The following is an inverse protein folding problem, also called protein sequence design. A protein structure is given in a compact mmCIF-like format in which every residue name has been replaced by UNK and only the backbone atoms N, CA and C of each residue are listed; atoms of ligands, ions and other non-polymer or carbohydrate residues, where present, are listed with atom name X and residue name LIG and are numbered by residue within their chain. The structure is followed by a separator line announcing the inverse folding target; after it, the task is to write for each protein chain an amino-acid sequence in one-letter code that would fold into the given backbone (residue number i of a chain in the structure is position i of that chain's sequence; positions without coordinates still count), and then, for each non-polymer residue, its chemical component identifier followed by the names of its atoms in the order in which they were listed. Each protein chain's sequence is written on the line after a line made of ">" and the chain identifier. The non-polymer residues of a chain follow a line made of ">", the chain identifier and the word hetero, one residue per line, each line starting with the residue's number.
data_IF_514587880849
#
_entry.id   IF_514587880849
#
_cell.length_a   1.000
_cell.length_b   1.000
_cell.length_c   1.000
_cell.angle_alpha   90.00
_cell.angle_beta   90.00
_cell.angle_gamma   90.00
#
_symmetry.space_group_name_H-M   'P 1'
#
loop_
_entity.id
_entity.type
_entity.pdbx_description
1 polymer ?
#
# COMPACT_ATOMS: atom_id res chain seq x y z
N UNK A 1 17.83 -15.91 -40.68
CA UNK A 1 16.02 -15.49 -39.75
C UNK A 1 16.23 -14.98 -38.95
N UNK A 2 15.61 -13.76 -38.26
CA UNK A 2 15.66 -13.15 -37.25
C UNK A 2 14.45 -13.05 -36.36
N UNK A 3 14.10 -13.13 -35.66
CA UNK A 3 12.59 -13.43 -34.62
C UNK A 3 12.57 -12.25 -33.79
N UNK A 4 12.54 -11.02 -34.21
CA UNK A 4 11.96 -10.02 -33.28
C UNK A 4 11.31 -10.26 -32.29
N UNK A 5 11.29 -9.88 -30.96
CA UNK A 5 10.50 -10.15 -30.11
C UNK A 5 9.33 -8.97 -30.27
N UNK A 6 7.70 -8.87 -29.79
CA UNK A 6 6.71 -8.33 -29.64
C UNK A 6 6.95 -7.29 -28.71
N UNK A 7 7.33 -6.11 -29.42
CA UNK A 7 6.82 -4.73 -29.09
C UNK A 7 5.96 -4.91 -27.94
N UNK A 8 5.96 -4.78 -26.43
CA UNK A 8 5.02 -4.95 -25.49
C UNK A 8 4.45 -3.20 -25.72
N UNK A 9 3.09 -3.01 -26.77
CA UNK A 9 2.38 -1.91 -26.77
C UNK A 9 1.99 -1.22 -25.16
N UNK A 10 1.91 -0.07 -25.25
CA UNK A 10 1.52 0.36 -23.77
C UNK A 10 -0.34 -0.25 -23.55
N UNK A 11 0.26 -0.58 -22.21
CA UNK A 11 -1.15 -1.46 -21.42
C UNK A 11 -2.16 -0.53 -21.09
N UNK A 12 -3.20 -0.34 -21.69
CA UNK A 12 -4.36 0.75 -21.45
C UNK A 12 -5.34 -0.25 -20.60
N UNK A 13 -4.71 0.36 -19.10
CA UNK A 13 -5.11 0.61 -17.86
C UNK A 13 -6.43 1.02 -18.00
N UNK A 14 -7.82 0.04 -18.00
CA UNK A 14 -9.12 0.63 -18.28
C UNK A 14 -8.72 1.36 -17.13
N UNK A 15 -8.86 3.25 -17.56
CA UNK A 15 -9.05 4.34 -16.44
C UNK A 15 -10.17 3.96 -16.01
N UNK A 16 -9.96 3.52 -14.37
CA UNK A 16 -11.22 4.20 -13.34
C UNK A 16 -11.37 5.34 -13.35
N UNK A 17 -12.56 5.80 -13.88
CA UNK A 17 -13.39 7.04 -13.34
C UNK A 17 -12.24 7.60 -12.36
N UNK A 18 -11.88 8.85 -12.58
CA UNK A 18 -11.16 8.83 -11.41
C UNK A 18 -12.12 9.13 -9.53
N UNK A 19 -13.04 9.53 -9.89
CA UNK A 19 -14.09 9.63 -9.14
C UNK A 19 -14.76 8.68 -8.90
N UNK A 20 -14.93 7.15 -9.31
CA UNK A 20 -15.06 5.98 -8.83
C UNK A 20 -13.59 5.50 -7.76
N UNK A 21 -12.44 6.02 -8.69
CA UNK A 21 -10.77 5.46 -7.60
C UNK A 21 -11.14 6.11 -6.42
N UNK A 22 -11.58 7.52 -6.25
CA UNK A 22 -11.56 8.28 -5.10
C UNK A 22 -12.60 8.08 -4.30
N UNK A 23 -13.04 7.34 -4.78
CA UNK A 23 -14.57 6.86 -3.65
C UNK A 23 -14.23 5.67 -2.82
N UNK A 24 -13.08 4.47 -4.09
CA UNK A 24 -12.90 3.32 -3.54
C UNK A 24 -11.76 3.54 -2.09
N UNK A 25 -10.58 4.96 -2.67
CA UNK A 25 -9.76 5.30 -1.35
C UNK A 25 -10.51 5.20 -0.01
N UNK A 26 -11.75 6.24 -0.20
CA UNK A 26 -12.35 6.23 1.24
C UNK A 26 -13.25 5.60 1.57
N UNK A 27 -14.05 4.63 0.90
CA UNK A 27 -13.74 3.35 1.68
C UNK A 27 -13.13 2.42 2.23
N UNK A 28 -12.06 2.36 1.58
CA UNK A 28 -10.62 1.38 2.12
C UNK A 28 -10.02 1.76 3.31
N UNK A 29 -10.54 3.55 3.12
CA UNK A 29 -9.43 4.44 4.47
C UNK A 29 -10.71 3.91 5.29
N UNK A 30 -11.86 4.13 5.15
CA UNK A 30 -12.95 4.21 6.11
C UNK A 30 -12.50 2.56 6.99
N UNK A 31 -12.87 1.66 6.60
CA UNK A 31 -12.64 0.19 6.57
C UNK A 31 -11.57 -0.06 7.69
N UNK A 32 -10.66 0.69 6.70
CA UNK A 32 -8.85 0.12 7.51
C UNK A 32 -8.56 1.20 9.49
N UNK A 33 -9.37 2.12 9.00
CA UNK A 33 -10.23 2.72 10.51
C UNK A 33 -10.66 1.95 11.49
N UNK A 34 -12.10 1.48 10.83
CA UNK A 34 -12.40 0.91 11.65
C UNK A 34 -11.91 -0.58 12.04
N UNK A 35 -10.97 -1.02 11.12
CA UNK A 35 -10.30 -2.68 11.70
C UNK A 35 -9.12 -2.07 13.00
N UNK A 36 -8.24 -1.00 12.69
CA UNK A 36 -7.34 -0.63 13.77
C UNK A 36 -7.70 0.05 14.74
N UNK A 37 -9.01 0.42 14.90
CA UNK A 37 -9.81 0.68 16.25
C UNK A 37 -10.01 -0.24 17.10
N UNK A 38 -9.69 -1.75 16.91
CA UNK A 38 -9.77 -2.72 17.36
C UNK A 38 -8.54 -3.70 17.86
N UNK A 39 -7.35 -2.88 17.38
CA UNK A 39 -6.49 -3.34 17.94
C UNK A 39 -5.55 -2.20 18.92
N UNK A 40 -5.44 -3.41 20.00
CA UNK A 40 -5.05 -3.15 21.29
C UNK A 40 -3.03 -2.98 21.39
N UNK A 41 -2.55 -3.26 22.61
CA UNK A 41 -1.05 -3.03 22.27
C UNK A 41 -0.67 -5.03 22.44
N UNK A 42 -1.60 -5.54 22.50
CA UNK A 42 -1.46 -7.38 22.82
C UNK A 42 -1.41 -7.47 21.88
N UNK A 43 -2.93 -6.87 20.32
CA UNK A 43 -2.56 -7.45 19.08
C UNK A 43 -2.01 -6.67 17.96
N UNK A 44 -0.83 -5.69 18.83
CA UNK A 44 -0.64 -4.94 17.69
C UNK A 44 1.22 -6.02 18.11
N UNK A 45 1.70 -6.76 18.89
CA UNK A 45 2.11 -7.38 19.03
C UNK A 45 2.48 -8.46 17.92
N UNK A 46 1.11 -8.99 17.75
CA UNK A 46 1.10 -10.58 16.85
C UNK A 46 1.64 -10.40 15.18
N UNK A 47 2.35 -11.44 14.62
CA UNK A 47 3.07 -11.41 13.55
C UNK A 47 1.95 -10.45 12.38
N UNK A 48 2.40 -9.89 11.34
CA UNK A 48 1.71 -9.78 10.37
C UNK A 48 1.63 -10.78 9.77
N UNK A 49 0.45 -11.14 8.48
CA UNK A 49 0.52 -11.72 7.84
C UNK A 49 1.60 -11.67 6.63
N UNK A 50 2.37 -10.66 6.13
CA UNK A 50 3.37 -11.24 5.63
C UNK A 50 4.91 -11.22 5.97
N UNK A 51 4.97 -11.37 7.39
CA UNK A 51 6.03 -11.93 8.28
C UNK A 51 7.07 -10.86 8.45
N UNK A 52 6.90 -9.72 7.81
CA UNK A 52 8.42 -8.60 8.04
C UNK A 52 7.80 -7.52 9.23
N UNK A 53 7.76 -8.35 10.15
CA UNK A 53 7.33 -8.07 11.56
C UNK A 53 6.51 -8.34 12.26
N UNK A 54 5.60 -7.12 13.06
CA UNK A 54 4.06 -7.38 13.90
C UNK A 54 3.51 -6.15 13.26
N UNK A 55 2.01 -6.67 13.55
CA UNK A 55 1.04 -6.04 13.42
C UNK A 55 1.18 -4.11 13.38
N UNK A 56 2.25 -3.99 14.36
CA UNK A 56 2.49 -2.24 14.73
C UNK A 56 3.25 -2.01 13.57
N UNK A 57 4.08 -3.05 13.26
CA UNK A 57 5.52 -2.78 11.50
C UNK A 57 4.19 -2.13 10.38
N UNK A 58 3.26 -2.94 10.48
CA UNK A 58 2.18 -2.50 9.48
C UNK A 58 1.94 -1.61 9.33
N UNK A 59 0.98 -0.84 9.93
CA UNK A 59 0.63 0.23 10.82
C UNK A 59 1.37 1.27 10.30
N UNK A 60 3.07 1.31 11.26
CA UNK A 60 3.87 2.50 11.26
C UNK A 60 4.26 2.37 9.28
N UNK A 61 4.18 1.15 8.91
CA UNK A 61 4.66 1.34 7.77
C UNK A 61 3.52 2.02 6.73
N UNK A 62 2.40 1.85 6.99
CA UNK A 62 1.34 2.40 5.92
C UNK A 62 1.41 4.19 6.51
N UNK A 63 1.55 4.40 7.80
CA UNK A 63 1.46 6.00 8.47
C UNK A 63 3.17 6.34 7.59
N UNK A 64 4.16 5.73 7.82
CA UNK A 64 4.90 6.20 6.67
C UNK A 64 5.02 6.59 5.23
N UNK A 65 4.05 5.75 4.36
CA UNK A 65 3.78 5.74 3.23
C UNK A 65 2.78 7.15 3.21
N UNK A 66 1.78 6.95 3.94
CA UNK A 66 0.89 8.31 3.93
C UNK A 66 1.74 9.67 3.86
N UNK A 67 2.56 9.50 5.19
CA UNK A 67 3.39 10.80 5.14
C UNK A 67 4.27 11.46 3.80
N UNK A 68 4.65 10.04 3.46
CA UNK A 68 5.30 10.01 2.30
C UNK A 68 4.79 11.07 0.83
N UNK A 69 3.05 10.28 0.86
CA UNK A 69 2.67 11.15 -0.18
C UNK A 69 1.64 12.40 0.14
N UNK A 70 2.29 12.54 1.12
CA UNK A 70 1.41 14.20 1.67
C UNK A 70 2.21 14.85 1.65
N UNK A 71 3.30 14.17 1.53
CA UNK A 71 4.94 15.61 1.86
C UNK A 71 5.30 16.61 0.40
N UNK A 72 5.86 17.29 0.64
CA UNK A 72 6.27 17.87 -0.42
C UNK A 72 7.85 17.65 -1.24
N UNK A 73 7.69 16.94 -2.52
CA UNK A 73 9.06 16.26 -2.93
C UNK A 73 10.25 16.68 -2.57
N UNK A 74 10.03 17.66 -2.27
CA UNK A 74 11.54 18.42 -1.72
C UNK A 74 11.74 18.42 0.13
N UNK A 75 10.91 17.79 0.68
CA UNK A 75 10.90 17.75 2.27
C UNK A 75 12.19 16.47 2.63
N UNK A 76 13.41 17.24 2.71
CA UNK A 76 14.48 16.10 3.47
C UNK A 76 13.88 14.84 3.95
N UNK A 77 12.71 15.50 5.03
CA UNK A 77 12.27 14.23 5.93
C UNK A 77 10.76 13.26 5.14
N UNK A 78 10.87 13.47 3.98
CA UNK A 78 9.94 12.59 2.77
C UNK A 78 10.11 11.36 3.17
N UNK A 79 9.85 10.38 4.28
CA UNK A 79 9.73 9.19 4.22
C UNK A 79 10.94 8.56 5.25
N UNK A 80 11.58 9.81 5.91
CA UNK A 80 12.18 9.77 7.05
C UNK A 80 11.27 8.26 8.60
N UNK A 81 12.46 7.20 8.46
CA UNK A 81 11.03 6.36 9.39
C UNK A 81 12.01 7.00 11.01
N UNK A 82 10.46 7.42 11.42
CA UNK A 82 10.82 7.50 12.67
C UNK A 82 10.19 5.99 13.21
N UNK A 83 11.43 5.75 14.31
CA UNK A 83 11.05 4.50 15.12
C UNK A 83 10.49 4.48 16.06
N UNK A 84 10.02 6.23 16.29
CA UNK A 84 9.28 6.11 17.69
C UNK A 84 7.52 5.74 17.53
N UNK A 85 7.13 5.78 16.46
CA UNK A 85 6.12 4.59 16.06
C UNK A 85 5.98 3.41 16.42
N UNK A 86 6.91 2.42 16.21
CA UNK A 86 7.11 1.38 17.40
C UNK A 86 7.23 1.27 18.42
N UNK A 87 8.09 2.45 19.35
CA UNK A 87 7.37 2.39 20.48
C UNK A 87 6.53 2.99 21.10
N UNK A 88 5.56 3.86 20.42
CA UNK A 88 4.46 4.57 20.85
C UNK A 88 2.85 3.19 21.21
N UNK A 89 2.36 3.79 22.20
CA UNK A 89 1.41 3.21 22.97
C UNK A 89 0.50 3.18 21.37
N UNK A 90 -0.95 1.80 21.78
CA UNK A 90 -1.21 1.86 20.46
C UNK A 90 -2.51 2.87 20.20
N UNK A 91 -2.97 3.54 21.11
CA UNK A 91 -3.77 4.69 20.73
C UNK A 91 -3.04 6.15 19.94
N UNK A 92 -2.27 6.22 20.45
CA UNK A 92 -1.27 7.09 19.79
C UNK A 92 -1.26 6.86 18.39
N UNK A 93 -0.64 5.54 17.69
CA UNK A 93 -0.30 4.70 16.89
C UNK A 93 -1.66 5.04 15.97
N UNK A 94 -2.78 4.85 16.62
CA UNK A 94 -4.08 4.76 15.72
C UNK A 94 -4.06 6.29 15.40
N UNK A 95 -4.40 7.07 16.15
CA UNK A 95 -4.50 8.54 16.11
C UNK A 95 -3.49 9.36 15.29
N UNK A 96 -2.20 8.46 15.04
CA UNK A 96 -1.12 8.69 13.79
C UNK A 96 -1.59 8.50 12.85
N UNK A 97 -2.24 7.05 12.41
CA UNK A 97 -2.93 6.73 11.53
C UNK A 97 -3.83 7.56 10.92
N UNK A 98 -5.37 7.45 11.91
CA UNK A 98 -6.26 8.67 11.60
C UNK A 98 -6.10 9.48 10.90
N UNK A 99 -5.27 10.36 11.61
CA UNK A 99 -4.47 11.94 11.01
C UNK A 99 -4.02 11.61 9.45
N UNK A 100 -3.23 10.76 9.27
CA UNK A 100 -2.54 10.55 8.23
C UNK A 100 -3.05 9.91 7.02
N UNK A 101 -4.04 9.28 7.43
CA UNK A 101 -5.19 9.02 6.29
C UNK A 101 -5.92 9.88 5.94
N UNK A 102 -6.77 10.64 6.92
CA UNK A 102 -7.74 11.43 6.15
C UNK A 102 -6.50 12.97 5.80
N UNK A 103 -5.69 13.09 6.02
CA UNK A 103 -4.68 13.91 5.21
C UNK A 103 -4.29 13.38 3.92
N UNK A 104 -4.19 12.76 3.72
CA UNK A 104 -4.29 11.43 2.17
C UNK A 104 -5.33 12.15 1.17
N UNK A 105 -6.44 11.52 1.83
CA UNK A 105 -8.27 11.91 1.43
C UNK A 105 -8.35 13.29 1.10
N UNK A 106 -7.85 14.39 2.27
CA UNK A 106 -8.33 15.72 1.76
C UNK A 106 -7.55 15.79 0.78
N UNK A 107 -5.91 15.45 0.81
CA UNK A 107 -4.83 16.13 -0.08
C UNK A 107 -5.58 15.23 -2.04
N UNK A 108 -6.22 14.15 -1.74
CA UNK A 108 -6.73 13.41 -2.99
C UNK A 108 -7.92 14.08 -3.50
N UNK A 109 -8.57 15.03 -2.81
CA UNK A 109 -10.10 15.52 -2.79
C UNK A 109 -10.15 16.88 -3.75
N UNK A 110 -8.70 17.53 -3.12
CA UNK A 110 -8.07 18.52 -3.36
C UNK A 110 -7.44 18.14 -5.04
N UNK A 111 -6.61 17.51 -4.81
CA UNK A 111 -5.91 17.23 -6.51
C UNK A 111 -6.21 15.64 -6.87
N UNK A 112 -6.65 14.98 -7.35
CA UNK A 112 -7.59 13.94 -8.13
C UNK A 112 -6.42 13.40 -8.50
N UNK A 113 -5.80 14.26 -9.26
CA UNK A 113 -4.91 13.56 -10.39
C UNK A 113 -3.57 13.82 -10.14
N UNK A 114 -3.13 14.17 -8.37
CA UNK A 114 -1.68 13.73 -8.38
C UNK A 114 -1.38 12.62 -8.53
N UNK A 115 -0.13 12.93 -8.59
CA UNK A 115 1.37 11.84 -9.65
C UNK A 115 1.97 11.53 -8.24
N UNK A 116 2.61 10.27 -7.95
CA UNK A 116 4.03 10.01 -7.40
C UNK A 116 4.90 9.85 -8.36
N UNK A 117 5.95 11.06 -8.19
CA UNK A 117 7.44 10.14 -8.70
C UNK A 117 8.06 8.72 -8.76
N UNK A 118 8.25 7.68 -10.00
CA UNK A 118 8.61 6.62 -10.18
C UNK A 118 9.26 6.55 -11.16
N UNK A 119 10.15 5.61 -10.96
CA UNK A 119 11.58 5.41 -11.94
C UNK A 119 11.20 4.91 -13.59
N UNK A 120 9.57 4.31 -13.89
CA UNK A 120 8.69 4.21 -15.14
C UNK A 120 8.09 4.91 -15.26
N UNK A 121 7.61 6.38 -14.52
CA UNK A 121 6.46 7.01 -14.87
C UNK A 121 5.97 7.56 -13.84
N UNK A 122 5.20 8.33 -13.96
CA UNK A 122 4.68 9.64 -12.56
C UNK A 122 3.51 8.19 -12.57
N UNK A 123 2.79 7.89 -11.68
CA UNK A 123 1.99 6.69 -11.07
C UNK A 123 0.75 7.66 -10.52
N UNK A 124 -0.17 7.74 -10.83
CA UNK A 124 -1.85 8.37 -9.76
C UNK A 124 -1.99 7.71 -8.79
N UNK A 125 -1.96 8.73 -7.97
CA UNK A 125 -1.50 8.62 -6.44
C UNK A 125 -2.10 7.85 -5.73
N UNK A 126 -3.63 8.15 -6.36
CA UNK A 126 -5.02 7.60 -5.66
C UNK A 126 -5.11 5.75 -5.68
N UNK A 127 -4.40 5.44 -7.02
CA UNK A 127 -3.98 4.18 -7.36
C UNK A 127 -3.26 3.12 -6.57
N UNK A 128 -2.15 4.05 -6.55
CA UNK A 128 -1.23 3.53 -5.60
C UNK A 128 -1.56 3.60 -3.88
N UNK A 129 -1.87 4.25 -3.74
CA UNK A 129 -2.43 4.42 -2.13
C UNK A 129 -3.67 3.19 -2.19
N UNK A 130 -4.85 2.67 -3.05
CA UNK A 130 -5.79 2.00 -2.58
C UNK A 130 -4.97 0.46 -2.68
N UNK A 131 -4.04 0.70 -3.76
CA UNK A 131 -3.14 -0.45 -3.36
C UNK A 131 -2.45 -0.87 -2.00
N UNK A 132 -1.99 0.27 -1.56
CA UNK A 132 -1.74 -0.14 -0.18
C UNK A 132 -2.35 -0.35 0.89
N UNK A 133 -3.85 0.45 0.83
CA UNK A 133 -5.19 0.45 1.82
C UNK A 133 -5.32 -0.92 1.83
N UNK A 134 -5.96 -1.84 0.57
CA UNK A 134 -6.19 -3.17 0.98
C UNK A 134 -5.50 -4.01 1.18
N UNK A 135 -3.83 -4.03 0.53
CA UNK A 135 -2.77 -4.77 0.96
C UNK A 135 -2.26 -4.95 2.71
N UNK A 136 -2.60 -3.87 2.95
CA UNK A 136 -2.56 -3.04 5.07
C UNK A 136 -3.32 -4.24 5.39
N UNK A 137 -4.92 -4.22 5.00
CA UNK A 137 -5.51 -4.97 5.35
C UNK A 137 -5.27 -6.26 5.59
N UNK A 138 -5.13 -6.91 4.49
CA UNK A 138 -4.59 -8.38 4.78
C UNK A 138 -3.29 -8.78 5.30
N UNK A 139 -2.27 -7.91 5.67
CA UNK A 139 -1.05 -7.63 6.07
C UNK A 139 -1.37 -7.59 7.52
N UNK A 140 -2.48 -6.78 7.84
CA UNK A 140 -3.20 -7.08 9.29
C UNK A 140 -3.60 -8.00 9.79
N UNK A 141 -4.70 -8.93 8.70
CA UNK A 141 -4.97 -10.43 9.23
C UNK A 141 -6.18 -10.05 10.39
N UNK A 142 -6.59 -8.99 10.14
CA UNK A 142 -7.72 -8.28 11.15
C UNK A 142 -9.25 -8.66 10.39
N UNK A 143 -9.72 -9.90 10.54
CA UNK A 143 -10.93 -10.48 9.71
C UNK A 143 -11.11 -10.13 8.45
N UNK A 144 -9.74 -9.97 7.43
CA UNK A 144 -9.73 -9.50 6.34
C UNK A 144 -8.60 -10.15 5.75
N UNK A 145 -8.97 -11.04 4.89
CA UNK A 145 -8.38 -11.76 3.71
C UNK A 145 -8.08 -11.52 1.92
N UNK A 146 -7.13 -12.29 1.47
CA UNK A 146 -7.10 -12.19 0.06
C UNK A 146 -8.09 -11.87 -0.63
N UNK A 147 -8.77 -12.68 -0.09
CA UNK A 147 -10.73 -13.02 -1.09
C UNK A 147 -11.32 -12.42 -0.64
N UNK A 148 -11.44 -11.16 0.36
CA UNK A 148 -12.23 -9.89 0.52
C UNK A 148 -12.03 -8.94 0.21
N UNK A 149 -10.63 -8.58 -0.76
CA UNK A 149 -10.50 -7.72 -1.74
C UNK A 149 -11.78 -7.02 -2.56
N UNK A 150 -12.13 -6.12 -2.79
CA UNK A 150 -12.94 -5.85 -3.44
C UNK A 150 -12.45 -5.86 -4.54
N UNK A 151 -13.53 -5.95 -5.97
CA UNK A 151 -12.64 -6.72 -7.44
C UNK A 151 -12.10 -5.41 -8.25
N UNK A 152 -13.09 -4.35 -7.52
CA UNK A 152 -12.72 -2.34 -7.81
C UNK A 152 -11.39 -1.93 -7.46
N UNK A 153 -10.90 -2.77 -6.59
CA UNK A 153 -9.34 -2.32 -6.03
C UNK A 153 -8.32 -3.34 -6.48
N UNK A 154 -8.96 -4.61 -7.77
CA UNK A 154 -8.08 -5.28 -8.24
C UNK A 154 -6.98 -4.87 -9.11
N UNK A 155 -7.59 -3.62 -9.75
CA UNK A 155 -6.86 -3.26 -11.29
C UNK A 155 -5.47 -2.16 -10.13
N UNK A 156 -5.71 -1.66 -9.23
CA UNK A 156 -4.49 -0.90 -8.63
C UNK A 156 -3.62 -2.34 -7.83
N UNK A 157 -4.05 -2.55 -7.15
CA UNK A 157 -3.60 -3.65 -6.63
C UNK A 157 -2.55 -4.39 -7.26
N UNK A 158 -3.03 -5.01 -8.68
CA UNK A 158 -2.29 -5.47 -10.24
C UNK A 158 -1.39 -4.41 -10.53
N UNK A 159 -1.71 -3.10 -10.78
CA UNK A 159 -0.79 -2.07 -11.32
C UNK A 159 0.37 -1.75 -10.21
N UNK A 160 0.22 -2.02 -8.86
CA UNK A 160 1.19 -1.76 -7.84
C UNK A 160 2.36 -2.32 -7.86
N UNK A 161 1.65 -4.37 -7.92
CA UNK A 161 2.73 -5.56 -7.83
C UNK A 161 3.21 -5.65 -8.89
N UNK A 162 2.99 -4.95 -10.43
CA UNK A 162 3.29 -5.06 -11.49
C UNK A 162 5.01 -4.33 -11.64
N UNK A 163 4.17 -2.79 -11.05
CA UNK A 163 5.59 -1.98 -11.08
C UNK A 163 6.28 -2.43 -9.62
N UNK A 164 6.20 -2.70 -8.98
CA UNK A 164 6.96 -2.67 -7.55
C UNK A 164 7.53 -4.37 -6.88
N UNK A 165 6.88 -5.05 -7.83
CA UNK A 165 7.67 -6.50 -8.30
C UNK A 165 8.56 -7.10 -9.21
N UNK A 166 8.39 -6.68 -10.12
CA UNK A 166 9.30 -6.77 -11.47
C UNK A 166 10.51 -6.60 -10.46
N UNK A 167 11.43 -7.24 -11.66
CA UNK A 167 13.09 -7.76 -10.51
C UNK A 167 13.90 -6.73 -11.66
N UNK A 168 14.69 -5.73 -10.65
CA UNK A 168 15.48 -4.70 -10.97
C UNK A 168 15.83 -5.44 -12.08
N UNK A 169 17.06 -4.40 -12.40
CA UNK A 169 17.95 -5.19 -14.00
C UNK A 169 19.04 -6.35 -13.36
N UNK A 170 19.13 -6.39 -12.07
CA UNK A 170 19.87 -7.87 -11.11
C UNK A 170 19.09 -8.94 -11.46
N UNK A 171 18.01 -9.32 -11.35
CA UNK A 171 16.77 -9.97 -11.67
C UNK A 171 16.21 -10.32 -10.33
N UNK A 172 16.60 -9.11 -8.58
CA UNK A 172 16.18 -9.16 -7.68
C UNK A 172 14.57 -8.43 -7.95
N UNK A 173 13.81 -9.32 -7.16
CA UNK A 173 12.16 -8.91 -7.16
C UNK A 173 12.51 -8.72 -5.54
N UNK A 174 12.80 -8.58 -4.48
CA UNK A 174 12.98 -8.75 -3.41
C UNK A 174 13.39 -7.28 -2.85
N UNK A 175 12.03 -6.13 -3.01
CA UNK A 175 13.29 -4.72 -2.33
C UNK A 175 11.90 -4.01 -2.36
N UNK A 176 11.37 -4.51 -3.10
CA UNK A 176 10.89 -2.89 -3.89
C UNK A 176 8.96 -2.48 -3.34
N UNK A 177 8.31 -3.89 -3.34
CA UNK A 177 6.93 -4.22 -2.28
C UNK A 177 7.12 -4.61 -1.04
N UNK A 178 6.81 -4.04 -0.11
CA UNK A 178 6.69 -3.92 1.39
C UNK A 178 5.36 -5.61 1.08
N UNK A 179 4.81 -5.59 0.22
CA UNK A 179 3.79 -6.60 0.23
C UNK A 179 3.95 -7.90 -0.67
N UNK A 180 5.32 -7.95 -1.07
CA UNK A 180 5.34 -9.27 -2.12
C UNK A 180 5.49 -10.73 -1.45
N UNK A 181 5.80 -9.84 -0.15
CA UNK A 181 5.72 -11.63 0.54
C UNK A 181 4.29 -12.00 1.35
N UNK A 182 3.39 -11.51 0.96
CA UNK A 182 2.13 -11.63 0.89
C UNK A 182 1.56 -12.66 -0.16
N UNK A 183 2.12 -12.97 -0.98
CA UNK A 183 2.31 -13.53 -2.52
C UNK A 183 2.86 -14.96 -2.43
N UNK A 184 4.01 -14.60 -2.38
CA UNK A 184 5.12 -15.61 -1.84
C UNK A 184 5.17 -17.06 -0.98
N UNK A 185 3.76 -16.69 -0.22
CA UNK A 185 3.54 -18.01 1.14
C UNK A 185 2.93 -18.81 -0.18
N UNK A 186 2.05 -18.69 -1.11
CA UNK A 186 1.54 -19.94 -1.30
C UNK A 186 2.15 -20.92 -2.16
N UNK A 187 3.55 -20.64 -2.21
CA UNK A 187 4.58 -21.73 -2.31
C UNK A 187 4.81 -22.44 -1.63
N UNK A 188 4.68 -22.90 -0.17
CA UNK A 188 5.22 -23.89 0.62
C UNK A 188 4.37 -24.76 0.79
N UNK A 189 4.61 -26.04 0.42
CA UNK A 189 3.75 -27.19 0.44
C UNK A 189 3.57 -27.57 2.12
N UNK A 190 2.23 -27.60 2.34
CA UNK A 190 2.15 -27.89 4.08
C UNK A 190 2.85 -29.54 4.20
N UNK A 191 3.42 -29.53 5.65
CA UNK A 191 4.18 -30.67 5.66
C UNK A 191 3.48 -30.92 6.96
#
# INVERSE_FOLDING_TARGET
>A
MTTTAPERGPIEHADLDGAALLQQVRLSTHRLLGATMRLGDVELLLPAASGLGTRRHVVARLVRHARRVTASPDDPARGLASDSLLKAPAADLVDALATTLTTVVRRLDDDPAARIPADDGDELCARDHLAWLELTHVDLGVGFEMHDIPEAALPAITAHLERWTAPDANGTVAGNSPFALLFARDERPRR
#
